data_IF_321704953807
#
_entry.id   IF_321704953807
#
_cell.length_a   1.000
_cell.length_b   1.000
_cell.length_c   1.000
_cell.angle_alpha   90.00
_cell.angle_beta   90.00
_cell.angle_gamma   90.00
#
_symmetry.space_group_name_H-M   'P 1'
#
loop_
_entity.id
_entity.type
_entity.pdbx_description
1 polymer ?
#
# COMPACT_ATOMS: atom_id res chain seq x y z
N UNK A 1 8.44 16.54 8.65
CA UNK A 1 8.10 15.54 9.34
C UNK A 1 9.33 14.65 7.95
N UNK A 2 9.69 13.90 8.92
CA UNK A 2 10.15 12.82 7.99
C UNK A 2 9.33 11.57 7.57
N UNK A 3 9.80 10.91 5.96
CA UNK A 3 8.79 9.88 5.57
C UNK A 3 9.78 9.26 5.17
N UNK A 4 9.38 7.96 5.07
CA UNK A 4 9.96 6.55 4.79
C UNK A 4 9.23 5.87 3.26
N UNK A 5 9.29 5.31 2.10
CA UNK A 5 8.84 4.14 1.59
C UNK A 5 8.78 3.38 2.57
N UNK A 6 7.52 2.47 2.79
CA UNK A 6 6.98 1.27 3.33
C UNK A 6 6.44 0.24 2.28
N UNK A 7 7.19 -1.12 2.45
CA UNK A 7 6.69 -2.03 1.71
C UNK A 7 6.96 -3.37 2.02
N UNK A 8 5.84 -4.39 1.51
CA UNK A 8 6.00 -5.91 2.20
C UNK A 8 7.19 -6.59 1.77
N UNK A 9 8.01 -6.77 2.59
CA UNK A 9 8.86 -7.51 2.45
C UNK A 9 8.79 -9.10 1.79
N UNK A 10 8.64 -9.21 0.78
CA UNK A 10 8.65 -10.85 -0.22
C UNK A 10 9.62 -11.58 -0.17
N UNK A 11 10.93 -11.27 0.04
CA UNK A 11 12.11 -12.06 0.16
C UNK A 11 12.78 -12.34 1.52
N UNK A 12 12.97 -13.17 1.91
CA UNK A 12 14.10 -13.81 3.22
C UNK A 12 15.29 -14.54 2.47
N UNK A 13 16.18 -14.21 2.09
CA UNK A 13 17.28 -15.00 1.69
C UNK A 13 18.41 -15.83 2.72
N UNK A 14 17.85 -14.45 3.90
CA UNK A 14 18.71 -15.38 5.35
C UNK A 14 18.19 -16.57 5.92
N UNK A 15 16.78 -16.98 5.16
CA UNK A 15 16.32 -18.39 5.54
C UNK A 15 15.96 -19.21 4.06
N UNK A 16 16.46 -18.42 2.93
CA UNK A 16 15.78 -19.33 2.18
C UNK A 16 14.88 -19.58 1.57
N UNK A 17 14.00 -18.18 2.15
CA UNK A 17 12.38 -17.95 1.96
C UNK A 17 11.75 -16.90 0.95
N UNK A 18 10.00 -17.38 0.79
CA UNK A 18 9.52 -15.98 0.02
C UNK A 18 8.51 -16.23 0.94
N UNK A 19 8.40 -14.79 1.43
CA UNK A 19 6.99 -14.37 2.28
C UNK A 19 5.65 -14.81 1.08
N UNK A 20 3.98 -15.43 1.93
CA UNK A 20 3.51 -15.75 1.51
C UNK A 20 2.24 -14.68 1.46
N UNK A 21 1.85 -14.59 0.16
CA UNK A 21 0.51 -13.64 0.18
C UNK A 21 -0.85 -14.04 0.41
N UNK A 22 -1.69 -13.66 0.86
CA UNK A 22 -3.02 -13.97 0.94
C UNK A 22 -3.95 -14.15 -0.35
N UNK A 23 -4.36 -15.40 -0.23
CA UNK A 23 -5.48 -15.95 -1.48
C UNK A 23 -6.84 -15.88 -1.22
N UNK A 24 -7.48 -15.13 -1.78
CA UNK A 24 -9.14 -15.22 -1.46
C UNK A 24 -10.12 -16.48 -2.45
N UNK A 25 -9.42 -17.48 -2.95
CA UNK A 25 -10.15 -18.18 -3.66
C UNK A 25 -11.26 -19.44 -3.40
N UNK A 26 -11.12 -19.24 -2.10
CA UNK A 26 -12.32 -20.13 -1.19
C UNK A 26 -13.43 -18.94 -0.20
N UNK A 27 -12.94 -17.91 -0.49
CA UNK A 27 -14.31 -16.93 0.29
C UNK A 27 -15.42 -16.77 -0.86
N UNK A 28 -16.20 -17.00 -0.54
CA UNK A 28 -17.85 -17.23 -1.55
C UNK A 28 -18.10 -15.82 -1.87
N UNK A 29 -17.91 -14.90 -1.29
CA UNK A 29 -18.28 -13.45 -2.10
C UNK A 29 -17.23 -12.69 -2.51
N UNK A 30 -16.00 -12.99 -3.32
CA UNK A 30 -15.24 -13.03 -3.94
C UNK A 30 -15.36 -11.69 -5.21
N UNK A 31 -16.91 -11.63 -5.28
CA UNK A 31 -17.07 -10.65 -6.05
C UNK A 31 -17.03 -9.81 -5.62
N UNK A 32 -17.00 -8.96 -4.54
CA UNK A 32 -16.69 -7.96 -3.93
C UNK A 32 -14.89 -7.73 -3.86
N UNK A 33 -14.39 -8.64 -4.21
CA UNK A 33 -12.57 -8.03 -4.34
C UNK A 33 -12.52 -7.16 -6.08
N UNK A 34 -13.47 -7.59 -6.85
CA UNK A 34 -13.65 -6.34 -8.15
C UNK A 34 -14.25 -5.20 -8.03
N UNK A 35 -15.18 -5.29 -6.88
CA UNK A 35 -15.64 -3.82 -6.93
C UNK A 35 -14.58 -3.14 -5.70
N UNK A 36 -13.98 -3.60 -4.86
CA UNK A 36 -12.94 -3.65 -3.85
C UNK A 36 -11.73 -2.82 -4.92
N UNK A 37 -11.47 -3.75 -5.87
CA UNK A 37 -10.23 -3.24 -6.77
C UNK A 37 -10.41 -1.84 -8.08
N UNK A 38 -11.94 -1.66 -7.78
CA UNK A 38 -12.09 -0.46 -8.86
C UNK A 38 -12.31 0.20 -7.39
N UNK A 39 -11.76 0.64 -6.30
CA UNK A 39 -11.53 1.43 -5.73
C UNK A 39 -12.87 1.82 -4.91
N UNK A 40 -14.26 0.82 -5.04
CA UNK A 40 -14.86 1.15 -4.29
C UNK A 40 -15.00 1.01 -2.39
N UNK A 41 -15.83 1.87 -1.93
CA UNK A 41 -16.27 1.26 -0.44
C UNK A 41 -17.25 0.67 -0.66
N UNK A 42 -17.60 -0.49 0.48
CA UNK A 42 -18.59 -1.44 0.19
C UNK A 42 -19.08 -0.73 2.12
N UNK A 43 -19.67 -0.12 2.57
CA UNK A 43 -19.59 -0.02 4.08
C UNK A 43 -20.03 -1.05 4.44
N UNK A 44 -21.16 -1.86 4.01
CA UNK A 44 -22.33 -2.75 3.83
C UNK A 44 -21.46 -4.26 3.15
N UNK A 45 -20.42 -4.32 3.12
CA UNK A 45 -19.75 -5.79 2.71
C UNK A 45 -19.68 -6.65 3.89
N UNK A 46 -20.30 -7.88 3.95
CA UNK A 46 -19.89 -9.15 4.47
C UNK A 46 -18.45 -9.65 5.36
N UNK A 47 -18.46 -10.02 5.97
CA UNK A 47 -17.45 -10.72 7.04
C UNK A 47 -16.74 -11.95 5.52
N UNK A 48 -16.00 -11.51 4.97
CA UNK A 48 -15.21 -12.51 4.01
C UNK A 48 -14.89 -13.98 4.67
N UNK A 49 -15.10 -15.03 4.62
CA UNK A 49 -14.99 -16.25 5.74
C UNK A 49 -13.38 -16.76 5.93
N UNK A 50 -12.74 -16.86 4.72
CA UNK A 50 -10.72 -16.83 5.09
C UNK A 50 -10.07 -16.86 3.93
N UNK A 51 -8.90 -16.13 3.74
CA UNK A 51 -8.12 -16.39 2.81
C UNK A 51 -6.86 -17.85 3.46
N UNK A 52 -6.43 -18.05 2.11
CA UNK A 52 -5.02 -18.85 2.81
C UNK A 52 -3.68 -18.15 2.20
N UNK A 53 -2.57 -18.90 2.80
CA UNK A 53 -1.28 -18.44 2.76
C UNK A 53 -0.99 -19.25 1.37
N UNK A 54 -0.31 -18.57 -0.24
CA UNK A 54 0.04 -19.18 -1.25
C UNK A 54 1.46 -18.39 -1.19
N UNK A 55 2.39 -18.27 -2.26
CA UNK A 55 3.56 -18.26 -2.28
C UNK A 55 4.22 -19.22 -3.82
N UNK A 56 5.14 -18.17 -4.20
CA UNK A 56 5.80 -18.48 -5.17
C UNK A 56 7.02 -19.68 -4.58
N UNK A 57 7.18 -20.03 -3.55
CA UNK A 57 7.80 -21.31 -2.86
C UNK A 57 7.21 -22.46 -3.04
N UNK A 58 7.84 -23.71 -2.38
CA UNK A 58 6.91 -24.66 -2.32
C UNK A 58 5.69 -24.55 -1.31
N UNK A 59 4.78 -25.48 -1.76
CA UNK A 59 3.35 -25.53 -0.69
C UNK A 59 4.14 -25.81 0.67
N UNK A 60 4.40 -26.79 1.06
CA UNK A 60 5.25 -27.33 2.06
C UNK A 60 5.74 -26.07 2.91
N UNK A 61 5.91 -24.91 2.30
CA UNK A 61 6.70 -23.97 3.11
C UNK A 61 5.55 -22.64 3.15
N UNK A 62 4.36 -22.71 2.29
CA UNK A 62 3.31 -21.15 2.04
C UNK A 62 2.82 -20.93 3.87
N UNK A 63 2.79 -21.65 4.97
CA UNK A 63 2.68 -21.67 6.14
C UNK A 63 3.97 -21.30 7.07
N UNK A 64 5.51 -20.81 6.58
CA UNK A 64 6.54 -20.80 7.14
C UNK A 64 6.50 -19.84 8.09
N UNK A 65 6.12 -18.81 7.52
CA UNK A 65 5.88 -17.81 9.31
C UNK A 65 4.01 -17.31 9.17
N UNK A 66 3.93 -16.68 9.93
CA UNK A 66 2.50 -15.91 10.02
C UNK A 66 2.90 -14.03 10.38
N UNK A 67 3.34 -13.23 9.40
CA UNK A 67 3.54 -12.22 9.20
C UNK A 67 2.19 -11.23 9.49
N UNK A 68 2.16 -9.86 9.98
CA UNK A 68 1.11 -9.17 10.50
C UNK A 68 0.95 -8.45 9.25
N UNK A 69 1.43 -8.34 8.33
CA UNK A 69 1.43 -7.72 6.73
C UNK A 69 1.72 -9.25 5.47
N UNK A 70 0.79 -8.51 4.37
CA UNK A 70 0.65 -10.18 3.39
C UNK A 70 0.04 -9.58 2.21
N UNK A 71 1.01 -9.12 0.88
CA UNK A 71 0.53 -9.10 -0.37
C UNK A 71 -0.39 -9.86 -0.52
N UNK A 72 -1.38 -9.45 -1.69
CA UNK A 72 -2.63 -10.51 -2.44
C UNK A 72 -1.92 -10.75 -3.58
N UNK A 73 -2.53 -12.24 -3.72
CA UNK A 73 -2.13 -13.13 -4.55
C UNK A 73 -3.52 -14.10 -5.28
N UNK A 74 -3.53 -14.19 -6.59
CA UNK A 74 -4.38 -14.87 -7.10
C UNK A 74 -5.63 -13.81 -7.37
N UNK A 75 -7.20 -14.70 -6.59
CA UNK A 75 -8.08 -14.20 -6.67
C UNK A 75 -8.37 -12.53 -5.69
N UNK A 76 -7.30 -12.31 -4.47
CA UNK A 76 -7.22 -11.32 -3.93
C UNK A 76 -6.48 -10.26 -4.92
N UNK A 77 -5.56 -10.36 -5.84
CA UNK A 77 -4.58 -9.52 -6.75
C UNK A 77 -5.04 -7.85 -7.30
N UNK A 78 -6.18 -8.09 -7.52
CA UNK A 78 -6.64 -6.64 -7.77
C UNK A 78 -7.08 -5.79 -6.58
N UNK A 79 -7.05 -5.97 -5.00
CA UNK A 79 -7.55 -5.48 -3.86
C UNK A 79 -6.10 -4.06 -3.96
N UNK A 80 -6.67 -2.65 -4.38
CA UNK A 80 -5.17 -1.87 -3.58
C UNK A 80 -5.28 -1.89 -2.22
N UNK A 81 -4.25 -2.57 -1.70
CA UNK A 81 -3.98 -2.59 -0.37
C UNK A 81 -3.50 -3.52 0.03
N UNK A 82 -3.22 -3.74 1.41
CA UNK A 82 -2.78 -4.72 2.18
C UNK A 82 -3.49 -5.98 2.96
N UNK A 83 -3.37 -6.65 2.96
CA UNK A 83 -4.25 -7.86 4.08
C UNK A 83 -3.07 -8.27 5.46
N UNK A 84 -3.73 -7.50 6.37
CA UNK A 84 -3.19 -6.90 7.66
C UNK A 84 -4.00 -8.02 8.75
N UNK A 85 -2.99 -8.08 9.96
CA UNK A 85 -3.58 -8.41 11.24
C UNK A 85 -4.52 -7.32 11.94
N UNK A 86 -5.09 -8.02 13.08
CA UNK A 86 -6.02 -7.52 13.93
C UNK A 86 -5.05 -6.37 14.62
N UNK A 87 -3.90 -6.74 15.22
CA UNK A 87 -2.71 -6.18 15.77
C UNK A 87 -2.44 -4.62 14.82
N UNK A 88 -2.12 -5.00 13.55
CA UNK A 88 -1.74 -3.80 12.28
C UNK A 88 -2.61 -3.16 12.65
N UNK A 89 -3.82 -3.55 12.15
CA UNK A 89 -5.42 -2.82 12.15
C UNK A 89 -5.68 -0.94 13.57
N UNK A 90 -5.51 -1.95 14.70
CA UNK A 90 -5.63 -1.73 15.81
C UNK A 90 -4.36 -0.17 16.10
N UNK A 91 -3.14 -0.66 15.86
CA UNK A 91 -1.85 0.39 15.47
C UNK A 91 -2.25 1.48 14.24
N UNK A 92 -3.07 0.97 13.32
CA UNK A 92 -2.97 1.94 11.92
C UNK A 92 -4.28 3.28 12.39
N UNK A 93 -5.07 2.48 13.21
CA UNK A 93 -6.32 3.74 13.60
C UNK A 93 -6.09 4.94 14.26
N UNK A 94 -4.76 4.63 15.14
CA UNK A 94 -4.42 6.17 15.85
C UNK A 94 -3.26 6.66 14.84
N UNK A 95 -3.12 6.48 13.38
CA UNK A 95 -2.94 7.23 12.58
C UNK A 95 -3.61 8.18 11.50
N UNK A 96 -2.88 8.88 10.73
CA UNK A 96 -4.01 9.61 9.82
C UNK A 96 -3.74 8.81 8.96
N UNK A 97 -4.41 8.44 8.27
CA UNK A 97 -4.53 8.11 6.81
C UNK A 97 -4.64 8.62 5.98
N UNK A 98 -4.49 9.19 4.53
CA UNK A 98 -4.72 10.23 3.53
C UNK A 98 -6.35 9.14 3.31
N UNK A 99 -7.47 10.59 3.12
CA UNK A 99 -8.70 10.82 3.28
C UNK A 99 -9.37 9.10 2.25
N UNK A 100 -10.26 8.51 2.09
CA UNK A 100 -11.56 7.60 2.16
C UNK A 100 -10.13 5.90 2.02
N UNK A 101 -10.20 5.71 2.98
CA UNK A 101 -9.97 4.03 3.20
C UNK A 101 -10.58 3.37 3.79
N UNK A 102 -10.53 1.88 4.13
CA UNK A 102 -11.56 1.21 4.50
C UNK A 102 -10.93 -0.02 5.30
N UNK A 103 -11.03 -0.72 6.25
CA UNK A 103 -10.99 -1.70 6.56
C UNK A 103 -12.23 -3.47 6.75
N UNK A 104 -11.86 -3.95 5.60
CA UNK A 104 -12.79 -5.18 5.35
C UNK A 104 -12.43 -6.27 6.72
N UNK A 105 -13.63 -6.97 7.23
CA UNK A 105 -12.97 -8.07 8.62
C UNK A 105 -12.66 -8.91 7.63
N UNK A 106 -11.97 -10.11 8.04
CA UNK A 106 -12.05 -11.14 7.05
C UNK A 106 -11.23 -12.09 8.26
N UNK A 107 -10.69 -13.75 7.77
CA UNK A 107 -9.77 -14.36 8.59
C UNK A 107 -8.90 -15.07 7.72
N UNK A 108 -7.39 -15.64 8.14
CA UNK A 108 -6.75 -16.46 8.05
C UNK A 108 -6.55 -17.29 8.23
N UNK A 109 -6.21 -18.82 7.26
CA UNK A 109 -6.63 -20.02 7.81
C UNK A 109 -4.89 -20.28 7.53
N UNK A 110 -4.20 -20.45 9.15
CA UNK A 110 -3.48 -20.43 9.15
C UNK A 110 -2.83 -22.21 9.99
N UNK A 111 -1.91 -23.30 9.62
CA UNK A 111 -1.74 -24.63 10.18
C UNK A 111 -3.06 -24.85 10.80
N UNK A 112 -4.49 -24.66 10.03
CA UNK A 112 -6.14 -25.18 10.38
C UNK A 112 -6.36 -24.66 11.20
N UNK A 113 -5.47 -23.38 11.44
CA UNK A 113 -6.68 -22.32 12.40
C UNK A 113 -6.75 -21.37 11.97
N UNK A 114 -8.18 -20.62 12.38
CA UNK A 114 -8.52 -19.12 11.60
C UNK A 114 -8.44 -18.14 12.38
N UNK A 115 -7.05 -17.26 11.99
CA UNK A 115 -7.03 -15.83 12.93
C UNK A 115 -7.90 -15.04 12.14
N UNK A 116 -8.22 -13.63 13.00
CA UNK A 116 -8.54 -12.27 12.54
C UNK A 116 -7.56 -11.46 12.12
N UNK A 117 -8.38 -11.08 10.44
CA UNK A 117 -7.38 -10.06 9.88
C UNK A 117 -8.42 -9.36 9.28
N UNK A 118 -7.44 -8.28 8.16
CA UNK A 118 -8.22 -7.64 7.68
C UNK A 118 -7.78 -7.46 5.84
N UNK A 119 -8.67 -6.55 5.45
CA UNK A 119 -8.17 -6.20 4.45
C UNK A 119 -8.34 -4.55 4.11
N UNK A 120 -7.13 -3.66 4.34
CA UNK A 120 -6.52 -2.21 4.40
C UNK A 120 -6.62 -2.08 3.27
N UNK A 121 -8.04 -1.52 2.52
CA UNK A 121 -8.20 -0.42 1.38
C UNK A 121 -7.45 0.54 1.41
N UNK A 122 -6.46 0.62 0.61
CA UNK A 122 -5.55 2.13 0.93
C UNK A 122 -6.47 3.12 0.22
N UNK A 123 -6.14 4.65 0.74
CA UNK A 123 -7.13 5.89 0.14
C UNK A 123 -7.45 5.60 -1.36
N UNK A 124 -8.61 6.33 -1.14
CA UNK A 124 -9.18 5.94 -2.81
C UNK A 124 -9.11 7.47 -3.48
N UNK A 125 -8.32 8.15 -4.48
CA UNK A 125 -7.93 9.55 -5.08
C UNK A 125 -6.59 10.27 -4.33
N UNK A 126 -5.59 9.18 -3.87
CA UNK A 126 -4.58 9.33 -3.13
C UNK A 126 -3.64 10.65 -3.87
N UNK A 127 -4.10 10.98 -5.07
CA UNK A 127 -3.44 12.12 -5.67
C UNK A 127 -4.23 13.80 -5.74
N UNK A 128 -5.42 13.66 -4.47
CA UNK A 128 -5.63 14.94 -4.26
C UNK A 128 -5.09 15.40 -3.31
N UNK A 129 -4.36 14.54 -2.50
CA UNK A 129 -3.59 14.51 -1.37
C UNK A 129 -2.08 15.37 -1.58
N UNK A 130 -2.09 15.97 -2.72
CA UNK A 130 -0.67 16.71 -2.95
C UNK A 130 -0.93 18.00 -3.59
N UNK A 131 -0.67 18.87 -2.76
CA UNK A 131 -0.13 20.60 -3.81
C UNK A 131 0.86 19.89 -4.80
N UNK A 132 0.16 20.37 -6.08
CA UNK A 132 0.65 20.15 -7.68
C UNK A 132 1.48 21.44 -7.88
N UNK A 133 0.87 22.84 -7.96
CA UNK A 133 1.34 23.68 -7.96
C UNK A 133 3.31 24.21 -7.09
N UNK A 134 3.07 23.99 -6.18
CA UNK A 134 4.41 24.05 -4.54
C UNK A 134 5.04 22.67 -5.03
N UNK A 135 4.83 21.67 -5.70
CA UNK A 135 5.73 20.45 -5.96
C UNK A 135 6.71 20.84 -6.89
N UNK A 136 7.75 19.78 -6.67
CA UNK A 136 8.63 20.21 -7.61
C UNK A 136 9.07 18.79 -8.49
N UNK A 137 9.27 18.72 -9.95
CA UNK A 137 9.01 17.89 -11.10
C UNK A 137 10.32 18.09 -11.79
N UNK A 138 11.23 16.57 -12.25
CA UNK A 138 12.27 16.71 -13.31
C UNK A 138 11.76 15.62 -13.84
N UNK A 139 12.57 15.84 -15.30
CA UNK A 139 12.84 15.13 -16.56
C UNK A 139 14.79 14.96 -16.74
N UNK A 140 15.28 14.09 -16.42
CA UNK A 140 16.70 13.92 -16.84
C UNK A 140 17.48 15.47 -16.38
N UNK A 141 17.04 15.64 -14.84
CA UNK A 141 17.51 16.57 -14.49
C UNK A 141 17.29 17.95 -14.43
N UNK A 142 15.98 17.99 -15.88
CA UNK A 142 15.87 19.26 -15.88
C UNK A 142 14.01 19.53 -15.09
N UNK A 143 14.45 20.39 -14.30
CA UNK A 143 12.86 20.95 -13.67
C UNK A 143 11.63 21.01 -14.59
N UNK A 144 10.56 20.46 -14.30
CA UNK A 144 9.32 20.71 -15.08
C UNK A 144 8.42 21.49 -14.35
N UNK A 145 8.03 22.79 -15.73
CA UNK A 145 7.17 24.29 -14.68
C UNK A 145 5.84 23.66 -15.25
N UNK A 146 4.53 24.82 -14.70
CA UNK A 146 3.27 24.70 -15.13
C UNK A 146 2.45 23.61 -14.80
N UNK A 147 2.77 22.43 -13.81
CA UNK A 147 1.76 21.42 -13.67
C UNK A 147 1.25 22.20 -12.18
N UNK A 148 0.17 22.42 -12.23
CA UNK A 148 -0.95 22.81 -10.99
C UNK A 148 -1.84 22.04 -10.26
N UNK A 149 -2.66 20.97 -11.19
CA UNK A 149 -3.39 19.89 -11.05
C UNK A 149 -2.95 18.65 -11.52
N UNK A 150 -3.60 17.58 -10.49
CA UNK A 150 -3.57 16.32 -11.08
C UNK A 150 -3.65 15.58 -12.17
N UNK A 151 -4.96 16.69 -12.81
CA UNK A 151 -4.82 16.44 -14.74
C UNK A 151 -3.86 17.11 -15.70
N UNK A 152 -3.41 18.04 -14.71
CA UNK A 152 -2.16 18.70 -15.91
C UNK A 152 -0.92 17.67 -15.65
N UNK A 153 -0.60 16.89 -14.42
CA UNK A 153 0.71 15.82 -14.17
C UNK A 153 -0.12 15.09 -14.60
N UNK A 154 -0.89 14.71 -14.84
CA UNK A 154 -1.38 12.92 -15.92
C UNK A 154 -1.36 13.28 -17.39
N UNK A 155 -1.84 14.48 -17.71
CA UNK A 155 -1.75 14.78 -19.35
C UNK A 155 -0.41 14.99 -19.30
N UNK A 156 0.41 15.79 -18.62
CA UNK A 156 1.95 16.00 -18.94
C UNK A 156 2.69 14.33 -19.09
N UNK A 157 2.68 13.46 -17.78
CA UNK A 157 3.57 12.61 -17.42
C UNK A 157 3.04 11.44 -18.88
N UNK A 158 1.62 11.38 -19.01
CA UNK A 158 1.38 9.98 -20.36
C UNK A 158 2.17 10.68 -22.16
N UNK A 159 2.08 12.38 -21.79
CA UNK A 159 2.63 12.39 -23.16
C UNK A 159 4.04 12.32 -23.45
N UNK A 160 4.72 12.85 -22.02
CA UNK A 160 6.45 12.33 -22.06
C UNK A 160 6.51 11.04 -22.19
N UNK A 161 5.72 10.09 -21.44
CA UNK A 161 6.49 8.73 -21.28
C UNK A 161 5.84 7.88 -22.95
N UNK A 162 4.94 8.66 -23.86
CA UNK A 162 4.58 8.15 -25.09
C UNK A 162 5.84 8.94 -25.79
N UNK A 163 6.29 10.09 -25.88
CA UNK A 163 6.77 10.43 -27.05
C UNK A 163 8.98 10.13 -26.37
N UNK A 164 8.79 9.57 -25.23
CA UNK A 164 10.17 9.82 -24.61
C UNK A 164 10.54 8.23 -24.03
N UNK A 165 9.64 7.46 -23.54
CA UNK A 165 9.48 6.37 -22.63
C UNK A 165 10.25 6.32 -21.30
N UNK A 166 10.16 7.44 -20.84
CA UNK A 166 10.70 8.28 -19.28
C UNK A 166 9.28 8.90 -18.82
N UNK A 167 9.64 8.91 -17.25
CA UNK A 167 8.66 8.81 -16.35
C UNK A 167 8.96 10.03 -15.91
N UNK A 168 8.43 11.05 -15.06
CA UNK A 168 8.64 12.25 -14.48
C UNK A 168 9.36 11.64 -12.74
N UNK A 169 10.50 12.35 -12.65
CA UNK A 169 10.67 12.10 -10.81
C UNK A 169 10.31 13.26 -10.16
N UNK A 170 9.99 12.62 -9.04
CA UNK A 170 9.27 13.87 -8.17
C UNK A 170 10.74 14.10 -6.94
N UNK A 171 11.34 15.26 -7.41
CA UNK A 171 12.03 15.83 -6.44
C UNK A 171 11.18 16.55 -5.24
N UNK A 172 10.63 17.41 -4.88
CA UNK A 172 9.79 17.73 -3.45
C UNK A 172 8.48 17.69 -3.93
N UNK A 173 8.14 17.01 -2.75
CA UNK A 173 6.82 17.01 -2.68
C UNK A 173 5.92 17.32 -1.63
N UNK A 174 4.98 18.14 -2.18
CA UNK A 174 4.24 19.02 -0.87
C UNK A 174 3.05 18.45 -0.93
N UNK A 175 2.45 17.71 0.55
CA UNK A 175 0.89 17.40 0.86
C UNK A 175 0.30 18.21 1.15
N UNK A 176 -1.14 18.57 1.13
CA UNK A 176 -2.27 19.65 1.49
C UNK A 176 -2.42 18.82 2.82
N UNK A 177 -2.44 18.08 3.64
CA UNK A 177 -2.33 17.86 5.41
C UNK A 177 -1.15 16.93 5.26
N UNK A 178 -0.75 16.59 6.49
CA UNK A 178 -0.38 15.73 7.36
C UNK A 178 -0.65 14.62 7.31
N UNK A 179 -0.43 13.74 6.77
CA UNK A 179 -0.35 12.26 6.29
C UNK A 179 0.42 11.45 7.14
N UNK A 180 -0.06 10.11 7.83
CA UNK A 180 0.91 9.09 8.45
C UNK A 180 0.88 8.26 7.29
N UNK A 181 0.02 7.77 6.54
CA UNK A 181 0.40 6.95 5.56
C UNK A 181 -0.48 7.63 3.86
N UNK A 182 0.29 7.90 3.07
CA UNK A 182 -0.13 8.34 1.67
C UNK A 182 0.45 7.45 0.47
N UNK A 183 -0.14 6.89 -0.68
CA UNK A 183 0.28 6.65 -1.99
C UNK A 183 1.24 7.85 -2.52
N UNK A 184 2.04 7.33 -3.35
CA UNK A 184 2.59 8.98 -4.39
C UNK A 184 2.14 7.94 -5.58
N UNK A 185 2.34 9.28 -6.83
CA UNK A 185 2.34 9.11 -8.24
C UNK A 185 3.06 7.60 -8.71
N UNK A 186 4.25 7.52 -7.84
CA UNK A 186 4.96 6.19 -8.37
C UNK A 186 4.83 5.03 -8.03
N UNK A 187 3.66 4.71 -7.15
CA UNK A 187 3.20 3.53 -7.02
C UNK A 187 3.60 3.31 -5.41
N UNK A 188 4.33 4.31 -5.14
CA UNK A 188 5.11 4.01 -3.68
C UNK A 188 4.19 4.32 -2.91
N UNK A 189 4.19 3.50 -1.12
CA UNK A 189 3.22 3.86 -0.16
C UNK A 189 4.28 4.93 0.62
N UNK A 190 4.14 5.62 1.27
CA UNK A 190 4.65 6.23 1.98
C UNK A 190 4.11 6.74 3.51
N UNK A 191 5.31 6.45 4.75
CA UNK A 191 4.94 6.15 6.03
C UNK A 191 5.54 7.47 6.74
N UNK A 192 4.86 8.29 7.69
CA UNK A 192 5.35 9.06 8.57
C UNK A 192 6.60 8.29 9.78
N UNK A 193 7.43 8.69 10.00
CA UNK A 193 8.79 8.60 10.95
C UNK A 193 7.96 7.92 12.10
N UNK A 194 6.47 8.67 12.58
CA UNK A 194 6.17 8.16 14.07
C UNK A 194 5.38 7.15 13.76
N UNK A 195 4.64 6.64 12.37
CA UNK A 195 4.18 5.40 12.24
C UNK A 195 5.36 4.49 12.08
N UNK A 196 6.66 4.40 11.21
CA UNK A 196 7.57 3.49 11.20
C UNK A 196 8.06 3.11 12.63
N UNK A 197 8.09 4.44 13.27
CA UNK A 197 8.32 3.56 15.26
C UNK A 197 7.41 3.21 15.87
N UNK A 198 6.25 3.37 15.38
CA UNK A 198 5.34 2.43 16.48
C UNK A 198 4.80 1.11 15.77
N UNK A 199 5.36 1.07 14.40
CA UNK A 199 4.88 -0.21 13.73
C UNK A 199 6.63 -1.02 14.35
N UNK A 200 7.69 -0.51 14.55
CA UNK A 200 9.09 -1.32 15.16
C UNK A 200 8.39 -1.41 16.32
N UNK A 201 8.38 -0.47 17.26
CA UNK A 201 7.97 -0.38 18.69
C UNK A 201 7.28 -1.49 19.01
N UNK A 202 5.66 -2.26 18.41
CA UNK A 202 4.91 -2.81 18.65
C UNK A 202 5.84 -4.24 17.95
N UNK A 203 6.76 -4.39 17.85
CA UNK A 203 6.77 -5.74 16.45
C UNK A 203 5.74 -6.33 15.69
N UNK A 204 5.80 -5.26 15.05
CA UNK A 204 5.05 -5.80 13.71
C UNK A 204 5.78 -6.62 12.33
N UNK A 205 5.32 -7.42 11.83
CA UNK A 205 6.20 -8.18 10.93
C UNK A 205 6.06 -7.99 9.76
N UNK A 206 6.82 -8.38 8.80
CA UNK A 206 6.28 -8.32 7.18
C UNK A 206 6.93 -7.10 6.63
N UNK A 207 6.73 -5.93 7.28
CA UNK A 207 7.62 -4.87 6.53
C UNK A 207 8.69 -4.93 6.40
N UNK A 208 9.26 -3.43 5.39
CA UNK A 208 10.78 -3.30 5.30
C UNK A 208 10.50 -2.29 5.11
N UNK A 209 11.21 -0.50 5.14
CA UNK A 209 11.45 0.57 5.48
C UNK A 209 12.58 1.07 4.21
N UNK A 210 12.44 2.16 3.43
CA UNK A 210 13.75 2.94 2.85
C UNK A 210 13.66 4.33 2.62
N UNK A 211 14.96 5.24 3.48
CA UNK A 211 14.85 6.14 2.84
C UNK A 211 14.43 6.83 1.49
N UNK A 212 14.02 7.62 1.24
CA UNK A 212 13.58 8.45 0.02
C UNK A 212 14.25 9.36 -0.25
N UNK A 213 14.53 9.38 -1.51
CA UNK A 213 15.47 10.45 -2.38
C UNK A 213 14.67 12.18 -2.97
N UNK A 214 13.53 12.08 -2.28
CA UNK A 214 12.92 13.12 -2.45
C UNK A 214 12.74 13.77 -1.09
N UNK A 215 12.53 15.29 -1.17
CA UNK A 215 11.89 15.94 -0.18
C UNK A 215 10.40 15.74 -0.25
N UNK A 216 9.76 15.61 1.17
CA UNK A 216 8.39 15.60 1.57
C UNK A 216 7.70 17.03 2.90
N UNK A 217 7.19 17.67 2.15
CA UNK A 217 6.73 19.38 2.61
C UNK A 217 5.24 18.85 3.26
N UNK A 218 4.68 19.45 4.15
CA UNK A 218 3.44 19.72 4.93
C UNK A 218 2.71 21.23 4.22
N UNK A 219 1.72 21.36 3.85
CA UNK A 219 1.40 22.70 3.38
C UNK A 219 0.95 23.69 4.58
#
# INVERSE_FOLDING_TARGET
MKYYKIDIKSHFPELGRIASSAEGKNVPEKEYFDRIGKREIIENAPIFDYFILESFDKEKYWEWALFDVHDFIGEGSQIPGWYISDKLKTILEKFKIAPKYHFYETRLLYKGEKFKYWIFQFPIDGFDNYNYEKSEYFIDNERVLGIKTAEEYNEYDYKIWKETKKNIEWGKTVLVDKFDIVDTWQGDILCSERLKQAIEENGITGFEFFEIDYEVVVE
#
